data_IF_574157472446
#
_entry.id   IF_574157472446
#
_cell.length_a   1.000
_cell.length_b   1.000
_cell.length_c   1.000
_cell.angle_alpha   90.00
_cell.angle_beta   90.00
_cell.angle_gamma   90.00
#
_symmetry.space_group_name_H-M   'P 1'
#
loop_
_entity.id
_entity.type
_entity.pdbx_description
1 polymer ?
#
# COMPACT_ATOMS: atom_id res chain seq x y z
N UNK A 1 -11.41 -1.16 6.05
CA UNK A 1 -12.09 -1.97 7.61
C UNK A 1 -13.77 -1.91 6.91
N UNK A 2 -14.38 -2.86 6.30
CA UNK A 2 -15.71 -2.75 6.00
C UNK A 2 -16.85 -2.51 7.63
N UNK A 3 -17.63 -1.37 7.09
CA UNK A 3 -18.29 -1.40 8.55
C UNK A 3 -19.44 -2.15 8.79
N UNK A 4 -19.63 -2.94 10.25
CA UNK A 4 -20.10 -3.73 10.65
C UNK A 4 -21.23 -3.38 11.65
N UNK A 5 -22.25 -4.00 12.30
CA UNK A 5 -23.16 -3.32 13.36
C UNK A 5 -22.24 -4.56 13.89
N UNK A 6 -22.29 -3.97 15.77
CA UNK A 6 -21.24 -4.68 16.85
C UNK A 6 -22.91 -4.83 17.37
N UNK A 7 -23.35 -5.72 17.98
CA UNK A 7 -24.43 -6.13 19.07
C UNK A 7 -23.78 -6.43 19.98
N UNK A 8 -24.24 -5.66 21.08
CA UNK A 8 -23.84 -5.62 23.22
C UNK A 8 -24.80 -7.30 23.65
N UNK A 9 -26.04 -7.48 23.14
CA UNK A 9 -26.87 -8.72 23.54
C UNK A 9 -26.67 -9.45 22.98
N UNK A 10 -25.62 -10.23 22.96
CA UNK A 10 -25.11 -11.71 21.80
C UNK A 10 -24.46 -12.46 23.23
N UNK A 11 -24.47 -14.16 23.12
CA UNK A 11 -23.90 -15.05 23.68
C UNK A 11 -22.08 -14.60 23.72
N UNK A 12 -21.84 -14.04 24.95
CA UNK A 12 -20.42 -14.04 25.03
C UNK A 12 -19.36 -15.33 24.77
N UNK A 13 -19.87 -16.57 24.71
CA UNK A 13 -18.96 -17.96 25.19
C UNK A 13 -18.55 -17.96 23.50
N UNK A 14 -18.89 -18.08 22.37
CA UNK A 14 -18.37 -17.73 21.11
C UNK A 14 -17.50 -16.64 20.84
N UNK A 15 -17.69 -15.68 21.43
CA UNK A 15 -16.61 -14.45 21.09
C UNK A 15 -15.47 -14.47 22.38
N UNK A 16 -15.54 -15.43 23.64
CA UNK A 16 -14.35 -15.44 24.15
C UNK A 16 -13.56 -16.86 23.77
N UNK A 17 -14.00 -17.76 22.76
CA UNK A 17 -13.32 -18.95 21.89
C UNK A 17 -12.45 -17.96 21.19
N UNK A 18 -13.25 -17.55 20.20
CA UNK A 18 -12.46 -16.44 19.09
C UNK A 18 -11.65 -15.36 19.71
N UNK A 19 -11.26 -15.14 21.06
CA UNK A 19 -10.41 -14.36 21.89
C UNK A 19 -9.16 -15.63 22.60
N UNK A 20 -9.82 -16.67 22.66
CA UNK A 20 -8.70 -17.54 22.98
C UNK A 20 -7.58 -18.06 21.88
N UNK A 21 -8.51 -18.40 20.50
CA UNK A 21 -7.97 -18.20 19.50
C UNK A 21 -7.16 -17.38 19.05
N UNK A 22 -7.28 -16.11 18.68
CA UNK A 22 -6.11 -15.41 18.60
C UNK A 22 -5.08 -14.99 19.65
N UNK A 23 -5.21 -15.59 20.74
CA UNK A 23 -4.21 -15.10 21.30
C UNK A 23 -3.41 -16.58 21.51
N UNK A 24 -3.60 -17.68 20.45
CA UNK A 24 -2.90 -18.72 19.64
C UNK A 24 -3.43 -19.82 21.89
N UNK A 25 -4.13 -19.70 22.15
CA UNK A 25 -3.84 -20.12 23.89
C UNK A 25 -4.93 -21.87 23.54
N UNK A 26 -4.46 -22.76 24.01
CA UNK A 26 -5.21 -24.00 23.88
C UNK A 26 -5.79 -24.14 25.34
N UNK A 27 -6.06 -23.61 25.83
CA UNK A 27 -7.17 -23.63 26.82
C UNK A 27 -7.77 -22.34 27.73
N UNK A 28 -9.05 -22.22 28.31
CA UNK A 28 -9.32 -20.92 28.86
C UNK A 28 -8.55 -20.76 30.12
N UNK A 29 -8.39 -21.56 30.89
CA UNK A 29 -7.27 -21.48 32.06
C UNK A 29 -6.03 -20.47 30.98
N UNK A 30 -5.10 -20.55 30.56
CA UNK A 30 -4.25 -19.69 29.85
C UNK A 30 -5.08 -18.26 29.81
N UNK A 31 -6.19 -17.93 29.28
CA UNK A 31 -6.37 -16.70 28.81
C UNK A 31 -7.14 -16.28 30.45
N UNK A 32 -7.90 -16.52 31.46
CA UNK A 32 -7.75 -16.02 32.83
C UNK A 32 -6.38 -15.99 33.39
N UNK A 33 -5.19 -16.82 32.66
CA UNK A 33 -3.77 -16.43 33.97
C UNK A 33 -3.33 -15.37 33.21
N UNK A 34 -3.64 -15.04 31.19
CA UNK A 34 -3.14 -13.47 30.94
C UNK A 34 -4.22 -12.54 31.19
N UNK A 35 -5.43 -12.70 31.51
CA UNK A 35 -6.16 -11.36 32.09
C UNK A 35 -6.09 -10.66 33.81
N UNK A 36 -5.20 -12.46 34.21
CA UNK A 36 -4.74 -11.93 35.81
C UNK A 36 -6.35 -12.06 36.45
N UNK A 37 -7.01 -13.38 35.96
CA UNK A 37 -8.55 -13.30 36.91
C UNK A 37 -8.77 -14.67 37.86
N UNK A 38 -9.44 -14.93 38.33
CA UNK A 38 -9.72 -16.34 38.84
C UNK A 38 -10.22 -17.11 37.78
N UNK A 39 -10.44 -18.27 37.81
CA UNK A 39 -10.66 -19.42 36.24
C UNK A 39 -12.17 -19.51 36.82
N UNK A 40 -12.67 -18.91 37.72
CA UNK A 40 -14.40 -19.00 38.16
C UNK A 40 -14.99 -17.48 37.85
N UNK A 41 -13.92 -16.42 37.44
CA UNK A 41 -14.59 -15.22 37.08
C UNK A 41 -14.27 -15.47 35.26
N UNK A 42 -13.55 -16.17 35.08
CA UNK A 42 -13.51 -16.29 33.57
C UNK A 42 -14.69 -17.25 32.98
N UNK A 43 -15.26 -18.29 33.81
CA UNK A 43 -16.18 -19.38 33.66
C UNK A 43 -17.81 -18.31 33.88
N UNK A 44 -17.97 -17.35 34.92
CA UNK A 44 -18.91 -16.32 34.97
C UNK A 44 -19.08 -15.81 33.84
N UNK A 45 -17.82 -15.24 32.97
CA UNK A 45 -18.03 -14.04 31.86
C UNK A 45 -18.54 -15.20 30.55
N UNK A 46 -17.85 -16.83 30.63
CA UNK A 46 -18.63 -17.09 29.60
C UNK A 46 -19.98 -17.43 30.28
N UNK A 47 -21.09 -17.54 31.08
CA UNK A 47 -22.23 -17.45 31.21
C UNK A 47 -23.21 -16.75 31.10
N UNK A 48 -22.82 -15.21 31.80
CA UNK A 48 -23.36 -14.25 31.84
C UNK A 48 -24.34 -13.38 30.70
N UNK A 49 -23.50 -14.12 29.37
CA UNK A 49 -23.86 -13.09 28.01
C UNK A 49 -23.73 -12.07 27.75
N UNK A 50 -24.25 -11.30 26.79
CA UNK A 50 -23.55 -10.08 26.66
C UNK A 50 -22.14 -9.98 26.11
N UNK A 51 -21.14 -8.93 25.37
CA UNK A 51 -20.24 -8.92 24.81
C UNK A 51 -19.28 -8.44 25.33
N UNK A 52 -18.69 -9.24 26.00
CA UNK A 52 -17.08 -9.14 26.39
C UNK A 52 -16.41 -7.87 26.74
N UNK A 53 -16.71 -6.69 25.98
CA UNK A 53 -15.99 -5.60 25.03
C UNK A 53 -14.46 -5.38 25.93
N UNK A 54 -14.50 -5.70 27.31
CA UNK A 54 -13.12 -5.39 28.45
C UNK A 54 -12.25 -5.86 27.33
N UNK A 55 -12.36 -7.33 27.56
CA UNK A 55 -11.41 -8.28 27.49
C UNK A 55 -11.50 -8.52 25.15
N UNK A 56 -12.17 -8.05 24.59
CA UNK A 56 -12.22 -7.97 23.22
C UNK A 56 -11.16 -6.76 22.79
N UNK A 57 -11.69 -5.77 23.44
CA UNK A 57 -10.63 -4.60 23.28
C UNK A 57 -9.02 -4.55 23.54
N UNK A 58 -9.02 -5.40 24.51
CA UNK A 58 -7.45 -5.69 24.98
C UNK A 58 -6.92 -7.02 24.01
N UNK A 59 -7.60 -8.07 23.76
CA UNK A 59 -7.64 -8.81 22.61
C UNK A 59 -7.01 -8.12 21.32
N UNK A 60 -8.03 -7.26 20.68
CA UNK A 60 -7.72 -6.19 19.62
C UNK A 60 -6.09 -5.56 19.64
N UNK A 61 -6.55 -4.67 20.73
CA UNK A 61 -4.85 -4.31 21.04
C UNK A 61 -3.52 -4.97 20.90
N UNK A 62 -3.62 -6.82 21.59
CA UNK A 62 -2.40 -6.81 21.90
C UNK A 62 -1.92 -8.17 21.20
N UNK A 63 -3.27 -8.59 20.07
CA UNK A 63 -2.55 -9.23 18.90
C UNK A 63 -2.93 -8.93 17.70
N UNK A 64 -3.49 -7.29 17.08
CA UNK A 64 -3.87 -7.04 16.30
C UNK A 64 -5.00 -8.09 15.42
N UNK A 65 -5.83 -8.82 16.39
CA UNK A 65 -7.03 -9.71 15.66
C UNK A 65 -8.04 -8.28 14.89
N UNK A 66 -8.82 -8.73 14.06
CA UNK A 66 -10.06 -7.71 13.74
C UNK A 66 -11.13 -8.27 14.70
N UNK A 67 -11.68 -6.76 14.71
CA UNK A 67 -12.56 -6.62 15.83
C UNK A 67 -13.93 -6.91 15.08
N UNK A 68 -14.53 -6.66 13.86
CA UNK A 68 -15.66 -7.62 12.93
C UNK A 68 -15.78 -9.48 13.47
N UNK A 69 -14.45 -9.70 13.17
CA UNK A 69 -14.19 -11.42 13.19
C UNK A 69 -14.57 -11.62 15.08
N UNK A 70 -13.58 -10.95 15.60
CA UNK A 70 -13.94 -11.56 17.05
C UNK A 70 -15.02 -11.36 17.57
N UNK A 71 -16.37 -10.50 17.28
CA UNK A 71 -17.52 -10.04 17.56
C UNK A 71 -17.99 -10.73 16.51
N UNK A 72 -17.85 -11.40 15.25
CA UNK A 72 -19.44 -11.53 14.42
C UNK A 72 -18.65 -13.20 14.33
N UNK A 73 -17.35 -14.00 13.95
CA UNK A 73 -17.07 -14.74 13.23
C UNK A 73 -16.94 -14.64 12.29
N UNK A 74 -17.54 -13.36 11.46
CA UNK A 74 -16.82 -12.88 10.07
C UNK A 74 -15.97 -12.14 9.08
N UNK A 75 -15.63 -12.47 8.33
CA UNK A 75 -14.21 -12.12 8.20
C UNK A 75 -13.17 -12.67 8.35
N UNK A 76 -11.93 -12.03 8.37
CA UNK A 76 -10.92 -12.64 8.50
C UNK A 76 -10.04 -12.24 10.06
N UNK A 77 -9.86 -13.79 10.70
CA UNK A 77 -8.98 -13.35 11.78
C UNK A 77 -8.13 -12.24 12.16
N UNK A 78 -7.16 -11.92 11.26
CA UNK A 78 -6.06 -10.89 11.40
C UNK A 78 -6.50 -10.60 9.93
N UNK A 79 -5.78 -9.10 9.58
CA UNK A 79 -5.49 -8.78 8.16
C UNK A 79 -4.30 -9.04 8.19
N UNK A 80 -4.05 -10.88 7.41
CA UNK A 80 -3.45 -11.56 7.17
C UNK A 80 -2.84 -10.88 5.62
N UNK A 81 -3.42 -10.12 5.12
CA UNK A 81 -3.10 -9.26 3.94
C UNK A 81 -1.78 -9.07 4.32
N UNK A 82 -0.69 -9.76 3.58
CA UNK A 82 0.80 -9.19 3.63
C UNK A 82 -0.21 -7.84 2.15
N UNK A 83 -0.40 -6.51 2.88
CA UNK A 83 -0.15 -5.29 1.89
C UNK A 83 1.16 -5.20 1.60
N UNK A 84 1.08 -6.26 0.14
CA UNK A 84 2.06 -6.04 -1.17
C UNK A 84 1.86 -5.03 -1.59
N UNK A 85 2.06 -3.72 -0.90
CA UNK A 85 1.78 -2.46 -1.03
C UNK A 85 3.61 -1.51 -1.14
N UNK A 86 3.49 -1.36 -2.30
CA UNK A 86 4.55 -0.22 -2.98
C UNK A 86 4.27 0.84 -2.21
N UNK A 87 5.65 1.71 -1.32
CA UNK A 87 5.43 2.68 -1.02
C UNK A 87 6.58 3.70 -1.39
N UNK A 88 5.99 5.02 -2.09
CA UNK A 88 6.90 5.42 -3.37
C UNK A 88 6.87 6.89 -2.69
N UNK A 89 7.86 7.23 -2.91
CA UNK A 89 8.22 9.37 -2.47
C UNK A 89 7.38 10.01 -4.13
N UNK A 90 6.77 10.30 -3.55
CA UNK A 90 5.36 11.46 -4.16
C UNK A 90 6.24 12.73 -4.53
N UNK A 91 6.23 13.10 -6.20
CA UNK A 91 6.97 14.86 -6.53
C UNK A 91 5.75 15.13 -6.77
N UNK A 92 5.97 16.84 -7.26
CA UNK A 92 4.88 16.90 -8.71
C UNK A 92 5.93 18.34 -8.93
N UNK A 93 5.85 18.34 -11.02
CA UNK A 93 6.71 18.87 -11.33
C UNK A 93 5.35 20.33 -11.65
N UNK A 94 6.28 21.31 -11.49
CA UNK A 94 5.94 23.08 -11.26
C UNK A 94 7.22 23.93 -11.95
N UNK A 95 6.10 24.28 -13.34
CA UNK A 95 6.97 24.93 -14.15
C UNK A 95 8.57 24.54 -14.58
N UNK A 96 8.44 23.18 -14.59
CA UNK A 96 9.39 22.28 -15.02
C UNK A 96 10.31 21.78 -13.92
N UNK A 97 9.99 21.91 -12.74
CA UNK A 97 10.74 21.85 -11.32
C UNK A 97 10.32 20.83 -10.68
N UNK A 98 11.24 19.94 -10.07
CA UNK A 98 10.36 18.51 -8.85
C UNK A 98 10.27 19.30 -7.73
N UNK A 99 8.96 18.67 -6.97
CA UNK A 99 8.71 19.21 -5.54
C UNK A 99 8.48 17.86 -4.76
N UNK A 100 8.67 18.03 -4.00
CA UNK A 100 8.24 16.60 -2.87
C UNK A 100 6.69 17.41 -2.55
N UNK A 101 6.11 15.90 -2.50
CA UNK A 101 4.48 16.05 -2.57
C UNK A 101 4.09 15.25 -1.71
N UNK A 102 4.71 14.60 -0.84
CA UNK A 102 4.74 13.26 -0.21
C UNK A 102 4.32 11.86 -0.41
N UNK A 103 3.73 10.48 -0.17
CA UNK A 103 4.00 9.33 0.07
C UNK A 103 2.91 9.02 -1.35
N UNK A 104 2.82 8.15 -2.22
CA UNK A 104 2.14 7.33 -2.90
C UNK A 104 1.78 6.27 -2.57
N UNK A 105 0.64 5.28 -1.93
CA UNK A 105 0.96 3.69 -1.68
C UNK A 105 0.07 3.32 -2.60
N UNK A 106 0.60 2.41 -3.56
CA UNK A 106 0.26 1.57 -4.50
C UNK A 106 0.43 -0.45 -3.87
N UNK A 107 -1.11 -1.12 -4.16
CA UNK A 107 -0.68 -2.31 -3.90
C UNK A 107 -0.24 -3.08 -5.65
N UNK A 108 0.58 -3.47 -5.48
CA UNK A 108 1.96 -4.23 -6.36
C UNK A 108 1.08 -5.41 -7.12
N UNK A 109 -0.37 -5.54 -7.17
CA UNK A 109 -1.22 -5.77 -8.34
C UNK A 109 -1.34 -4.99 -9.20
N UNK A 110 -1.49 -3.69 -8.65
CA UNK A 110 -1.73 -2.91 -10.12
C UNK A 110 -0.48 -2.55 -11.01
N UNK A 111 0.91 -3.62 -11.41
CA UNK A 111 1.75 -3.94 -12.30
C UNK A 111 0.67 -4.51 -12.64
N UNK A 112 1.04 -4.84 -14.47
CA UNK A 112 0.83 -6.21 -15.15
C UNK A 112 1.61 -7.57 -14.87
N UNK A 113 0.76 -8.67 -14.62
CA UNK A 113 1.56 -9.60 -14.49
C UNK A 113 2.44 -10.37 -15.60
N UNK A 114 3.33 -10.54 -14.68
CA UNK A 114 4.95 -10.86 -15.52
C UNK A 114 6.06 -9.56 -15.80
N UNK A 115 5.17 -7.91 -15.70
CA UNK A 115 6.69 -7.32 -15.35
C UNK A 115 7.22 -7.32 -14.20
N UNK A 116 8.18 -7.01 -14.21
CA UNK A 116 9.11 -6.74 -13.03
C UNK A 116 8.50 -5.13 -12.38
N UNK A 117 8.50 -5.90 -10.96
CA UNK A 117 8.45 -4.73 -10.19
C UNK A 117 9.50 -3.77 -10.13
N UNK A 118 9.49 -2.21 -10.40
CA UNK A 118 10.33 -1.03 -10.23
C UNK A 118 11.41 -1.12 -9.05
N UNK A 119 12.72 -1.30 -9.61
CA UNK A 119 13.92 -1.09 -8.69
C UNK A 119 13.31 0.04 -7.19
N UNK A 120 14.02 1.11 -7.94
CA UNK A 120 13.61 2.74 -7.25
C UNK A 120 12.53 3.25 -7.81
N UNK A 121 11.47 2.86 -7.46
CA UNK A 121 10.27 3.64 -8.15
C UNK A 121 10.09 5.22 -7.46
N UNK A 122 9.49 6.11 -7.62
CA UNK A 122 8.91 7.67 -7.59
C UNK A 122 7.65 7.77 -8.31
N UNK A 123 6.66 8.64 -7.52
CA UNK A 123 5.52 8.74 -8.31
C UNK A 123 5.84 10.37 -8.84
N UNK A 124 5.53 10.85 -9.86
CA UNK A 124 5.68 11.72 -10.36
C UNK A 124 3.72 12.46 -10.96
N UNK A 125 3.49 13.81 -10.75
CA UNK A 125 2.62 14.30 -10.93
C UNK A 125 2.91 15.44 -11.62
N UNK A 126 2.42 15.08 -12.87
CA UNK A 126 2.18 16.67 -14.13
C UNK A 126 1.17 16.77 -14.35
N UNK A 127 0.31 17.96 -14.14
CA UNK A 127 -0.75 18.30 -14.55
C UNK A 127 -1.81 17.19 -13.54
N UNK A 128 -2.68 16.57 -14.44
CA UNK A 128 -3.62 15.91 -13.47
C UNK A 128 -3.13 14.29 -13.67
N UNK A 129 -2.08 13.87 -13.99
CA UNK A 129 -1.25 12.55 -14.83
C UNK A 129 -0.56 12.17 -13.63
N UNK A 130 -0.48 10.88 -13.12
CA UNK A 130 0.32 10.29 -12.33
C UNK A 130 1.24 9.79 -12.92
N UNK A 131 2.39 9.48 -13.05
CA UNK A 131 3.71 8.55 -13.90
C UNK A 131 4.60 8.02 -12.92
N UNK A 132 4.36 6.76 -12.51
CA UNK A 132 5.07 5.82 -11.47
C UNK A 132 6.65 5.88 -12.45
N UNK A 133 7.49 6.33 -12.03
CA UNK A 133 8.66 6.42 -12.76
C UNK A 133 9.78 4.99 -11.67
N UNK A 134 10.35 4.49 -12.76
CA UNK A 134 11.72 3.51 -12.19
C UNK A 134 12.84 4.49 -12.60
N UNK A 135 13.97 4.97 -11.62
CA UNK A 135 14.78 5.60 -11.23
C UNK A 135 16.41 4.25 -11.57
N UNK A 136 16.29 3.18 -11.34
CA UNK A 136 16.80 2.32 -11.66
C UNK A 136 17.26 1.72 -12.98
N UNK A 137 17.77 2.03 -14.12
CA UNK A 137 18.07 1.92 -15.28
C UNK A 137 19.32 1.55 -16.32
N UNK A 138 19.65 0.34 -16.84
CA UNK A 138 20.88 -0.10 -17.26
C UNK A 138 20.71 0.77 -18.94
N UNK A 139 19.61 0.97 -19.38
CA UNK A 139 19.89 1.41 -20.90
C UNK A 139 18.35 2.09 -21.40
N UNK A 140 18.48 2.94 -22.25
CA UNK A 140 17.49 4.07 -22.70
C UNK A 140 17.15 3.51 -23.92
N UNK A 141 15.54 3.40 -24.10
CA UNK A 141 14.55 2.63 -25.01
C UNK A 141 13.29 3.35 -25.51
N UNK A 142 12.63 3.35 -26.69
CA UNK A 142 11.70 3.43 -27.53
C UNK A 142 10.41 3.39 -25.84
N UNK A 143 10.13 4.29 -25.22
CA UNK A 143 8.90 4.78 -24.39
C UNK A 143 8.62 6.03 -23.77
N UNK A 144 7.80 6.47 -22.33
CA UNK A 144 8.03 7.50 -21.85
C UNK A 144 8.95 7.70 -21.29
N UNK A 145 9.49 8.98 -20.62
CA UNK A 145 10.76 8.81 -19.54
C UNK A 145 10.33 10.41 -18.68
N UNK A 146 11.26 10.43 -17.47
CA UNK A 146 11.16 11.50 -16.98
C UNK A 146 12.43 11.94 -17.44
N UNK A 147 12.82 13.15 -17.89
CA UNK A 147 13.42 13.46 -18.44
C UNK A 147 14.52 15.29 -17.67
N UNK A 148 15.27 15.72 -17.95
CA UNK A 148 15.65 17.00 -17.57
C UNK A 148 16.24 17.55 -18.52
N UNK A 149 15.60 19.05 -18.94
CA UNK A 149 16.60 19.19 -20.55
C UNK A 149 16.27 20.55 -20.31
N UNK A 150 17.83 21.19 -20.19
CA UNK A 150 17.97 22.56 -19.94
C UNK A 150 17.46 22.81 -18.55
N UNK A 151 17.70 22.31 -17.78
CA UNK A 151 17.41 22.17 -15.87
C UNK A 151 15.51 22.32 -15.80
N UNK A 152 14.59 21.90 -17.03
CA UNK A 152 13.21 21.77 -17.17
C UNK A 152 13.31 20.37 -16.69
N UNK A 153 12.53 19.90 -15.81
CA UNK A 153 12.13 18.69 -15.97
C UNK A 153 10.34 18.28 -16.46
N UNK A 154 10.26 17.16 -17.19
CA UNK A 154 8.94 16.68 -17.91
C UNK A 154 9.21 15.63 -18.15
N UNK A 155 7.55 14.91 -18.76
CA UNK A 155 7.47 13.39 -19.04
C UNK A 155 7.74 13.76 -20.19
N UNK A 156 8.66 13.26 -21.32
CA UNK A 156 8.74 13.37 -23.04
C UNK A 156 8.51 11.64 -23.49
N UNK A 157 8.14 11.40 -24.34
CA UNK A 157 8.52 10.32 -25.39
C UNK A 157 9.85 9.89 -25.81
N UNK A 158 10.61 9.39 -25.76
CA UNK A 158 11.77 9.01 -25.83
C UNK A 158 12.18 7.86 -27.52
N UNK A 159 12.08 8.15 -28.48
CA UNK A 159 12.25 7.18 -29.40
C UNK A 159 14.07 7.48 -30.50
N UNK A 160 14.53 6.07 -30.00
CA UNK A 160 16.19 5.96 -30.62
C UNK A 160 16.67 6.45 -31.81
N UNK A 161 17.16 7.25 -32.35
CA UNK A 161 17.65 7.08 -33.82
C UNK A 161 19.28 6.66 -33.62
N UNK A 162 19.81 6.08 -34.78
CA UNK A 162 20.56 5.71 -35.38
C UNK A 162 22.06 6.40 -34.89
N UNK A 163 23.14 6.60 -34.59
CA UNK A 163 24.44 6.96 -34.00
C UNK A 163 24.09 7.59 -33.02
N UNK A 164 23.66 6.97 -31.58
CA UNK A 164 23.14 7.12 -30.42
C UNK A 164 22.46 8.71 -29.88
N UNK A 165 22.19 8.71 -31.03
CA UNK A 165 20.80 9.93 -30.84
C UNK A 165 19.24 9.64 -30.43
N UNK A 166 18.40 10.44 -30.13
CA UNK A 166 16.78 10.36 -29.50
C UNK A 166 16.17 11.45 -30.37
N UNK A 167 14.98 11.15 -30.51
CA UNK A 167 14.09 12.19 -30.77
C UNK A 167 13.01 11.96 -29.45
N UNK A 168 13.23 13.91 -29.15
CA UNK A 168 12.57 13.70 -28.10
C UNK A 168 10.98 13.92 -28.11
N UNK A 169 9.74 13.52 -27.34
CA UNK A 169 8.56 14.09 -28.31
C UNK A 169 7.51 14.75 -26.94
N UNK A 170 6.21 14.19 -27.31
CA UNK A 170 5.35 14.35 -25.98
C UNK A 170 5.05 15.61 -25.86
N UNK A 171 5.52 16.57 -25.84
CA UNK A 171 4.91 18.55 -25.52
C UNK A 171 5.38 19.48 -26.98
N UNK A 172 4.60 20.34 -27.35
CA UNK A 172 4.96 21.07 -28.32
C UNK A 172 5.52 19.87 -29.84
N UNK A 173 6.62 21.13 -30.23
CA UNK A 173 7.26 20.21 -31.30
C UNK A 173 8.14 19.31 -30.92
N UNK A 174 8.70 17.81 -31.82
CA UNK A 174 9.74 16.81 -31.10
C UNK A 174 10.65 17.84 -32.05
N UNK A 175 11.53 16.72 -31.45
CA UNK A 175 13.30 17.54 -31.94
C UNK A 175 13.98 16.22 -31.74
N UNK A 176 15.19 16.10 -32.17
CA UNK A 176 16.48 15.35 -32.04
C UNK A 176 17.71 15.87 -31.67
N UNK A 177 18.21 15.05 -30.53
CA UNK A 177 19.29 15.21 -30.35
C UNK A 177 20.27 14.21 -29.70
N UNK A 178 21.32 14.01 -29.31
CA UNK A 178 22.41 13.20 -28.68
C UNK A 178 21.86 12.97 -27.55
N UNK A 179 22.00 11.32 -26.97
CA UNK A 179 21.61 10.98 -25.70
C UNK A 179 21.83 11.51 -24.70
N UNK A 180 23.16 12.38 -24.62
CA UNK A 180 24.35 12.97 -23.80
C UNK A 180 23.69 14.12 -23.88
N UNK A 181 22.97 15.24 -24.51
CA UNK A 181 22.72 16.43 -24.63
C UNK A 181 20.96 16.54 -23.35
N UNK A 182 21.04 15.28 -22.91
CA UNK A 182 20.25 15.64 -21.98
C UNK A 182 19.81 14.68 -20.70
N UNK A 183 18.95 15.50 -19.33
CA UNK A 183 19.40 14.04 -18.64
C UNK A 183 18.43 13.22 -18.46
N UNK A 184 18.72 11.83 -18.70
CA UNK A 184 17.45 11.02 -18.09
C UNK A 184 17.33 10.57 -16.70
N UNK A 185 16.52 11.07 -16.05
CA UNK A 185 16.32 10.10 -14.87
C UNK A 185 15.34 9.36 -14.56
N UNK A 186 14.99 8.66 -15.18
CA UNK A 186 13.80 7.27 -14.95
C UNK A 186 12.67 7.22 -16.28
N UNK A 187 12.84 5.51 -16.49
CA UNK A 187 11.44 5.47 -17.32
C UNK A 187 10.12 5.02 -16.48
N UNK A 188 9.22 5.65 -17.50
CA UNK A 188 7.89 5.37 -16.80
C UNK A 188 7.36 4.14 -16.70
N UNK A 189 6.94 3.84 -15.64
CA UNK A 189 6.62 2.59 -15.84
C UNK A 189 4.64 2.02 -15.39
N UNK A 190 4.30 2.76 -15.03
CA UNK A 190 2.93 3.21 -15.06
C UNK A 190 2.58 4.50 -15.42
N UNK A 191 1.25 4.79 -15.69
CA UNK A 191 0.65 6.07 -15.89
C UNK A 191 -0.78 5.50 -15.39
N UNK A 192 -1.43 6.90 -14.37
CA UNK A 192 -2.21 6.95 -13.65
C UNK A 192 -3.31 8.27 -14.45
N UNK A 193 -4.27 8.61 -14.73
CA UNK A 193 -4.84 9.31 -15.41
C UNK A 193 -6.05 9.68 -14.86
N UNK A 194 -6.87 10.71 -13.83
CA UNK A 194 -7.95 11.12 -14.16
C UNK A 194 -8.75 11.63 -14.86
N UNK A 195 -9.52 11.09 -14.66
CA UNK A 195 -10.77 11.11 -15.59
C UNK A 195 -11.67 12.64 -15.69
#
# INVERSE_FOLDING_TARGET
>A
MATFKLDFDVDSAPVLDRVIEAYGFTSKLMLAQHLDIAASSLSSRYKRGGFPSDIVVRCVAETGANLEWLATGEGRKFDDGKLDILKLPRKKIVDGHLYEAGILMLDKVTFLPGSPLPTSPICVLEGSTQFIVDTSFTEVYDNQWLVEIEGKTSIRTLTRIPIKKIRVSGVGMAFDCALDDIKIIGRVVLTIING
#
